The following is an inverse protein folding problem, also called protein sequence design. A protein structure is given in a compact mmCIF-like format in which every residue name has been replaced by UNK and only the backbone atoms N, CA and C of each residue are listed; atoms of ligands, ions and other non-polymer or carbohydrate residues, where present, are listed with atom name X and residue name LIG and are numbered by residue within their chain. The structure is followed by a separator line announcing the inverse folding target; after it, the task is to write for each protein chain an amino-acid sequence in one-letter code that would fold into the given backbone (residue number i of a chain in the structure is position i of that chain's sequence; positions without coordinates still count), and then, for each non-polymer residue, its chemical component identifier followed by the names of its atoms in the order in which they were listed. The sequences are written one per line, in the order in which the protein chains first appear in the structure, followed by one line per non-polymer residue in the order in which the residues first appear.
data_IF_964614235422
#
_entry.id   IF_964614235422
#
_cell.length_a   1.000
_cell.length_b   1.000
_cell.length_c   1.000
_cell.angle_alpha   90.00
_cell.angle_beta   90.00
_cell.angle_gamma   90.00
#
_symmetry.space_group_name_H-M   'P 1'
#
loop_
_entity.id
_entity.type
_entity.pdbx_description
1 polymer ?
#
# COMPACT_ATOMS: atom_id res chain seq x y z
N UNK A 1 6.39 32.84 9.51
CA UNK A 1 7.99 32.32 9.01
C UNK A 1 8.18 31.33 9.00
N UNK A 2 9.24 30.94 7.78
CA UNK A 2 9.83 29.68 7.58
C UNK A 2 10.97 29.34 8.19
N UNK A 3 11.09 28.08 8.74
CA UNK A 3 11.88 27.50 10.01
C UNK A 3 12.81 27.28 8.69
N UNK A 4 14.08 27.74 9.69
CA UNK A 4 15.54 27.24 9.14
C UNK A 4 15.80 26.03 8.18
N UNK A 5 15.42 25.03 8.87
CA UNK A 5 15.21 23.56 8.20
C UNK A 5 13.89 23.19 7.08
N UNK A 6 12.87 24.07 7.06
CA UNK A 6 11.76 24.21 5.81
C UNK A 6 12.78 25.01 5.05
N UNK A 7 13.75 26.00 5.08
CA UNK A 7 14.24 26.56 4.24
C UNK A 7 15.45 26.18 3.25
N UNK A 8 16.02 24.96 4.25
CA UNK A 8 17.41 24.21 3.79
C UNK A 8 17.11 23.47 2.83
N UNK A 9 15.55 22.42 3.56
CA UNK A 9 14.93 21.46 2.77
C UNK A 9 14.64 21.53 1.15
N UNK A 10 14.15 22.82 1.17
CA UNK A 10 13.25 23.46 -0.04
C UNK A 10 14.43 23.72 -0.68
N UNK A 11 15.44 24.08 -0.59
CA UNK A 11 16.58 24.53 -1.39
C UNK A 11 17.83 23.14 -1.76
N UNK A 12 17.23 21.95 -0.59
CA UNK A 12 17.69 20.36 -1.68
C UNK A 12 19.37 20.27 -0.45
N UNK A 13 19.27 20.91 0.54
CA UNK A 13 20.62 20.68 1.36
C UNK A 13 20.18 19.91 2.62
N UNK A 14 20.07 18.63 2.21
CA UNK A 14 19.39 17.84 3.19
C UNK A 14 19.81 17.77 4.32
N UNK A 15 21.31 17.39 4.07
CA UNK A 15 22.21 17.22 5.19
C UNK A 15 22.37 17.80 6.31
N UNK A 16 22.30 19.40 6.08
CA UNK A 16 22.50 20.45 6.96
C UNK A 16 20.72 20.96 7.68
N UNK A 17 19.63 20.53 6.89
CA UNK A 17 18.69 20.09 7.46
C UNK A 17 18.25 19.34 8.37
N UNK A 18 18.93 18.30 7.92
CA UNK A 18 19.10 17.24 8.94
C UNK A 18 19.66 17.50 10.42
N UNK A 19 20.64 17.94 10.60
CA UNK A 19 21.34 18.10 11.26
C UNK A 19 21.07 19.41 12.32
N UNK A 20 20.48 20.60 11.83
CA UNK A 20 19.61 21.08 12.47
C UNK A 20 18.26 20.36 13.22
N UNK A 21 17.16 19.95 12.51
CA UNK A 21 16.41 19.43 12.66
C UNK A 21 16.26 18.41 14.17
N UNK A 22 17.41 17.28 13.82
CA UNK A 22 17.96 16.15 14.97
C UNK A 22 18.79 17.22 16.46
N UNK A 23 19.13 18.43 15.71
CA UNK A 23 19.59 19.52 17.31
C UNK A 23 18.52 19.57 17.82
N UNK A 24 17.66 20.64 17.14
CA UNK A 24 16.48 21.40 18.03
C UNK A 24 15.75 20.14 18.21
N UNK A 25 15.08 18.80 18.24
CA UNK A 25 14.42 17.77 18.46
C UNK A 25 15.09 17.45 19.76
N UNK A 26 15.92 17.16 19.49
CA UNK A 26 17.16 16.40 20.62
C UNK A 26 16.90 17.77 22.17
N UNK A 27 17.26 19.19 21.91
CA UNK A 27 17.12 19.77 22.69
C UNK A 27 15.17 19.91 23.47
N UNK A 28 14.86 20.23 22.50
CA UNK A 28 13.10 19.96 22.80
C UNK A 28 12.41 19.11 21.87
N UNK A 29 12.09 17.96 22.32
CA UNK A 29 10.97 16.93 21.77
C UNK A 29 9.53 16.98 21.93
N UNK A 30 9.46 18.82 21.11
CA UNK A 30 7.83 18.64 20.91
C UNK A 30 7.37 18.21 19.26
N UNK A 31 5.88 18.58 19.59
CA UNK A 31 5.53 18.09 18.15
C UNK A 31 5.83 18.62 16.88
N UNK A 32 6.53 20.48 16.92
CA UNK A 32 6.51 20.96 16.21
C UNK A 32 8.08 20.63 15.21
N UNK A 33 9.04 20.35 16.41
CA UNK A 33 10.34 19.31 16.04
C UNK A 33 10.34 18.50 15.84
N UNK A 34 9.32 17.36 16.30
CA UNK A 34 8.86 15.93 15.43
C UNK A 34 8.43 15.78 14.22
N UNK A 35 7.63 17.17 13.91
CA UNK A 35 7.26 16.94 12.30
C UNK A 35 8.12 17.65 11.69
N UNK A 36 9.02 18.60 11.92
CA UNK A 36 10.06 19.29 11.24
C UNK A 36 11.69 17.96 10.89
N UNK A 37 11.44 17.29 12.00
CA UNK A 37 12.51 16.44 11.54
C UNK A 37 11.89 15.36 10.97
N UNK A 38 10.95 14.92 11.04
CA UNK A 38 9.87 13.58 10.11
C UNK A 38 9.80 14.51 8.65
N UNK A 39 9.57 15.43 8.86
CA UNK A 39 9.69 16.22 7.25
C UNK A 39 10.98 15.70 6.25
N UNK A 40 11.86 16.12 7.16
CA UNK A 40 13.16 16.05 6.59
C UNK A 40 13.48 14.44 6.17
N UNK A 41 13.14 14.03 7.41
CA UNK A 41 13.31 12.04 6.95
C UNK A 41 12.69 12.32 5.39
N UNK A 42 11.73 12.52 5.82
CA UNK A 42 10.41 11.93 4.15
C UNK A 42 11.21 12.60 3.05
N UNK A 43 11.62 13.67 3.11
CA UNK A 43 12.71 14.10 1.84
C UNK A 43 13.92 13.25 1.27
N UNK A 44 14.72 12.45 2.43
CA UNK A 44 15.68 11.70 1.70
C UNK A 44 15.05 10.11 1.81
N UNK A 45 13.73 9.97 2.08
CA UNK A 45 12.62 8.33 1.69
C UNK A 45 12.49 9.03 -0.18
N UNK A 46 12.16 10.49 -0.37
CA UNK A 46 11.88 11.00 -1.88
C UNK A 46 13.17 10.48 -2.49
N UNK A 47 14.14 11.35 -2.24
CA UNK A 47 15.28 11.14 -2.63
C UNK A 47 15.69 9.85 -3.15
N UNK A 48 15.60 8.76 -2.03
CA UNK A 48 16.00 7.43 -2.23
C UNK A 48 15.30 7.11 -3.44
N UNK A 49 13.63 7.29 -3.38
CA UNK A 49 13.34 6.57 -4.22
C UNK A 49 13.42 6.93 -5.63
N UNK A 50 14.25 7.79 -6.50
CA UNK A 50 14.75 8.76 -7.07
C UNK A 50 15.94 7.85 -7.94
N UNK A 51 16.47 8.00 -6.87
CA UNK A 51 18.46 6.86 -6.96
C UNK A 51 17.83 6.00 -7.22
N UNK A 52 16.96 4.79 -7.17
CA UNK A 52 16.37 3.78 -6.30
C UNK A 52 17.41 2.79 -5.42
N UNK A 53 17.83 3.68 -4.04
CA UNK A 53 18.12 3.02 -3.17
C UNK A 53 17.49 2.58 -2.28
N UNK A 54 17.17 1.64 -1.93
CA UNK A 54 16.14 0.84 -0.87
C UNK A 54 17.01 0.70 0.43
N UNK A 55 18.16 0.63 0.57
CA UNK A 55 18.73 0.83 1.57
C UNK A 55 18.47 2.43 2.68
N UNK A 56 19.16 3.37 1.92
CA UNK A 56 18.46 4.61 2.44
C UNK A 56 16.98 4.66 2.88
N UNK A 57 16.14 4.34 1.72
CA UNK A 57 14.72 4.18 2.06
C UNK A 57 13.88 3.68 3.21
N UNK A 58 14.80 2.45 3.39
CA UNK A 58 13.98 1.91 4.67
C UNK A 58 14.86 2.18 5.95
N UNK A 59 15.87 2.99 5.91
CA UNK A 59 16.92 3.77 6.95
C UNK A 59 15.96 4.75 7.42
N UNK A 60 15.62 5.77 6.86
CA UNK A 60 14.64 6.71 6.74
C UNK A 60 13.31 6.40 7.31
N UNK A 61 12.40 5.78 6.30
CA UNK A 61 11.30 5.02 7.02
C UNK A 61 11.51 4.62 8.56
N UNK A 62 12.57 3.86 8.96
CA UNK A 62 13.02 3.43 10.45
C UNK A 62 12.85 4.37 11.12
N UNK A 63 13.68 5.25 10.76
CA UNK A 63 14.04 7.08 11.74
C UNK A 63 12.62 7.40 11.68
N UNK A 64 11.18 7.70 11.01
CA UNK A 64 10.24 8.06 11.54
C UNK A 64 9.73 7.42 11.88
N UNK A 65 9.35 5.97 12.05
CA UNK A 65 8.62 5.08 12.80
C UNK A 65 9.36 4.82 13.98
N UNK A 66 10.47 5.16 14.51
CA UNK A 66 11.39 5.97 15.72
C UNK A 66 10.80 7.19 16.37
N UNK A 67 10.34 8.11 15.44
CA UNK A 67 9.68 9.52 16.03
C UNK A 67 8.21 8.86 16.50
N UNK A 68 7.68 7.47 16.48
CA UNK A 68 5.99 7.25 17.10
C UNK A 68 4.92 8.10 16.87
N UNK A 69 4.48 8.47 15.22
CA UNK A 69 3.78 9.28 15.19
C UNK A 69 2.40 8.68 15.84
N UNK A 70 1.27 9.53 16.37
CA UNK A 70 0.33 8.87 16.49
C UNK A 70 -0.98 8.52 15.64
N UNK A 71 -1.68 7.37 15.73
CA UNK A 71 -2.52 7.75 14.75
C UNK A 71 -3.72 8.80 14.29
N UNK A 72 -3.73 10.09 14.92
CA UNK A 72 -3.70 11.43 14.50
C UNK A 72 -3.39 11.86 13.41
N UNK A 73 -1.86 11.79 13.82
CA UNK A 73 -0.56 12.18 13.20
C UNK A 73 -0.18 11.61 11.62
N UNK A 74 -1.29 11.51 10.68
CA UNK A 74 -1.14 10.57 9.65
C UNK A 74 -0.25 11.50 8.47
N UNK A 75 -0.42 13.04 8.40
CA UNK A 75 0.22 13.88 7.52
C UNK A 75 1.53 13.72 6.61
N UNK A 76 2.88 13.22 7.11
CA UNK A 76 3.84 12.95 6.76
C UNK A 76 3.49 11.26 5.87
N UNK A 77 2.94 10.60 7.18
CA UNK A 77 3.07 8.78 6.55
C UNK A 77 2.16 8.94 5.62
N UNK A 78 0.96 9.89 5.50
CA UNK A 78 -0.08 9.53 4.18
C UNK A 78 0.97 9.84 2.57
N UNK A 79 1.57 10.80 2.83
CA UNK A 79 3.15 11.45 1.71
C UNK A 79 3.93 10.34 1.44
N UNK A 80 4.10 9.41 2.34
CA UNK A 80 5.29 8.66 2.56
C UNK A 80 4.48 7.12 1.64
N UNK A 81 3.54 6.76 1.84
CA UNK A 81 2.42 5.90 1.05
C UNK A 81 2.43 5.91 -0.34
N UNK A 82 2.90 7.03 -0.96
CA UNK A 82 2.97 7.31 -2.52
C UNK A 82 4.42 7.43 -3.39
N UNK A 83 5.35 7.17 -1.79
CA UNK A 83 7.12 6.72 -2.18
C UNK A 83 7.19 5.29 -2.05
N UNK A 84 6.48 4.64 -1.46
CA UNK A 84 6.19 3.43 -1.52
C UNK A 84 5.58 2.69 -2.69
N UNK A 85 4.68 3.44 -2.88
CA UNK A 85 3.64 3.03 -4.82
C UNK A 85 4.60 2.82 -5.48
N UNK A 86 5.62 3.95 -5.79
CA UNK A 86 6.80 4.16 -6.40
C UNK A 86 7.68 3.02 -6.36
N UNK A 87 7.95 2.68 -5.66
CA UNK A 87 9.04 2.23 -5.16
C UNK A 87 8.89 0.65 -5.19
N UNK A 88 7.42 0.37 -5.02
CA UNK A 88 6.96 -1.41 -5.54
C UNK A 88 6.93 -1.23 -6.95
N UNK A 89 6.17 -0.33 -7.57
CA UNK A 89 6.61 -0.36 -9.00
C UNK A 89 7.84 -0.40 -9.74
N UNK A 90 8.85 0.29 -9.15
CA UNK A 90 10.30 0.13 -9.25
C UNK A 90 10.94 -1.04 -9.10
N UNK A 91 10.78 -1.69 -8.09
CA UNK A 91 11.23 -3.27 -8.01
C UNK A 91 10.87 -4.18 -8.27
N UNK A 92 9.52 -4.11 -9.08
CA UNK A 92 8.82 -5.09 -9.41
C UNK A 92 9.35 -5.16 -11.02
N UNK A 93 9.94 -3.86 -11.21
CA UNK A 93 10.30 -3.97 -13.01
C UNK A 93 11.96 -4.51 -12.47
N UNK A 94 12.30 -4.81 -11.61
CA UNK A 94 14.15 -5.36 -11.96
C UNK A 94 13.65 -6.80 -11.31
N UNK A 95 12.70 -7.38 -11.10
CA UNK A 95 12.67 -8.75 -10.79
C UNK A 95 12.79 -9.45 -9.44
N UNK A 96 13.72 -8.47 -8.59
CA UNK A 96 14.18 -8.43 -7.42
C UNK A 96 13.23 -9.09 -6.50
N UNK A 97 12.34 -10.02 -6.45
CA UNK A 97 11.56 -10.53 -5.71
C UNK A 97 11.66 -10.55 -4.17
N UNK A 98 12.21 -11.25 -3.58
CA UNK A 98 13.14 -10.88 -2.24
C UNK A 98 13.27 -8.99 -1.36
N UNK A 99 13.08 -8.40 -2.54
CA UNK A 99 13.20 -7.07 -2.30
C UNK A 99 11.77 -6.12 -2.18
N UNK A 100 10.96 -6.84 -2.33
CA UNK A 100 9.37 -6.77 -2.40
C UNK A 100 9.13 -7.47 -1.09
N UNK A 101 9.26 -7.93 -0.40
CA UNK A 101 9.12 -8.62 0.74
C UNK A 101 9.92 -8.18 2.01
N UNK A 102 11.03 -7.46 1.41
CA UNK A 102 11.79 -6.59 2.65
C UNK A 102 10.48 -4.83 2.42
N UNK A 103 10.56 -4.59 1.78
CA UNK A 103 9.68 -3.05 1.18
C UNK A 103 8.31 -3.19 2.21
N UNK A 104 7.51 -5.08 1.92
CA UNK A 104 6.56 -5.19 2.60
C UNK A 104 6.05 -5.08 4.21
N UNK A 105 7.36 -5.81 4.61
CA UNK A 105 7.81 -5.87 6.33
C UNK A 105 7.73 -4.64 6.33
N UNK A 106 8.48 -3.61 5.88
CA UNK A 106 8.67 -2.17 6.26
C UNK A 106 7.45 -1.37 6.62
N UNK A 107 6.61 -1.45 5.43
CA UNK A 107 5.48 -0.93 5.36
C UNK A 107 4.87 -1.46 6.76
N UNK A 108 4.83 -2.36 7.30
CA UNK A 108 3.82 -2.75 8.64
C UNK A 108 4.08 -1.75 9.87
N UNK A 109 3.27 -1.86 10.80
CA UNK A 109 3.46 -0.98 11.78
C UNK A 109 3.67 0.49 12.00
N UNK A 110 2.95 1.55 10.71
CA UNK A 110 2.48 2.25 10.73
C UNK A 110 1.44 2.62 10.02
N UNK A 111 0.85 4.00 10.55
CA UNK A 111 -0.87 4.49 10.64
C UNK A 111 -0.75 5.21 9.16
N UNK A 112 -2.23 5.09 8.44
CA UNK A 112 -2.01 5.77 7.28
C UNK A 112 -3.87 6.30 7.37
N UNK A 113 -4.17 7.04 6.87
CA UNK A 113 -5.74 7.76 6.11
C UNK A 113 -5.56 6.22 5.61
N UNK A 114 -6.59 5.56 5.93
CA UNK A 114 -7.63 3.94 5.07
C UNK A 114 -9.35 4.21 5.14
N UNK A 115 -10.03 4.05 4.15
CA UNK A 115 -8.94 3.78 2.65
C UNK A 115 -9.13 5.47 2.06
N UNK A 116 -7.78 5.02 1.33
CA UNK A 116 -6.99 6.82 0.87
C UNK A 116 -6.68 6.05 -0.90
N UNK A 117 -6.80 7.39 -1.53
CA UNK A 117 -6.50 7.01 -2.96
C UNK A 117 -4.92 6.67 -3.36
N UNK A 118 -3.96 7.25 -2.13
CA UNK A 118 -2.46 6.71 -2.36
C UNK A 118 -2.29 4.67 -1.60
N UNK A 119 -3.62 4.43 -0.72
CA UNK A 119 -3.26 3.05 -0.54
C UNK A 119 -4.32 2.40 -1.93
N UNK A 120 -5.15 2.49 -2.39
CA UNK A 120 -5.86 2.62 -3.91
C UNK A 120 -4.60 2.00 -4.43
N UNK A 121 -3.64 2.56 -4.77
CA UNK A 121 -2.07 2.71 -5.63
C UNK A 121 -1.30 1.71 -4.84
N UNK A 122 -1.71 1.35 -3.29
CA UNK A 122 -0.58 0.72 -3.09
C UNK A 122 -1.21 -0.77 -3.13
N UNK A 123 -2.61 -1.03 -3.53
CA UNK A 123 -2.83 -2.07 -3.29
C UNK A 123 -3.30 -2.52 -4.52
N UNK A 124 -2.90 -1.93 -5.59
CA UNK A 124 -2.50 -2.04 -7.02
C UNK A 124 -1.19 -2.51 -7.21
N UNK A 125 -0.21 -2.00 -6.78
CA UNK A 125 1.46 -2.30 -6.48
C UNK A 125 1.48 -3.80 -6.01
N UNK A 126 0.34 -4.00 -4.98
CA UNK A 126 0.81 -5.21 -3.86
C UNK A 126 -0.22 -6.25 -4.67
N UNK A 127 -1.37 -6.30 -5.08
CA UNK A 127 -1.78 -6.81 -6.64
C UNK A 127 -0.45 -7.59 -7.35
N UNK A 128 -0.39 -6.85 -8.15
CA UNK A 128 0.87 -6.77 -9.50
C UNK A 128 2.02 -7.53 -8.66
N UNK A 129 2.33 -7.27 -7.33
CA UNK A 129 3.60 -7.67 -7.13
C UNK A 129 3.71 -9.68 -6.62
N UNK A 130 2.24 -9.56 -6.09
CA UNK A 130 1.68 -11.10 -5.20
C UNK A 130 0.69 -12.05 -6.24
N UNK A 131 0.13 -11.23 -6.96
CA UNK A 131 -1.02 -12.26 -7.58
C UNK A 131 -0.73 -13.70 -7.84
N UNK A 132 0.77 -13.92 -8.45
CA UNK A 132 1.17 -15.20 -8.88
C UNK A 132 2.22 -16.03 -7.62
N UNK A 133 2.06 -15.24 -6.39
CA UNK A 133 2.49 -16.25 -5.21
C UNK A 133 1.81 -16.84 -4.71
N UNK A 134 2.41 -17.31 -3.66
CA UNK A 134 1.84 -18.44 -2.19
C UNK A 134 1.26 -17.31 -1.10
N UNK A 135 1.65 -16.60 -0.72
CA UNK A 135 1.44 -14.94 -0.09
C UNK A 135 0.60 -14.38 -0.50
N UNK A 136 -0.32 -14.39 -1.36
CA UNK A 136 -1.28 -13.46 -2.01
C UNK A 136 -2.38 -13.38 -1.35
N UNK A 137 -2.80 -14.41 -0.76
CA UNK A 137 -3.77 -14.74 0.40
C UNK A 137 -3.54 -13.80 1.18
N UNK A 138 -2.57 -13.85 2.44
CA UNK A 138 -2.17 -13.51 3.14
C UNK A 138 -2.07 -11.66 3.43
N UNK A 139 -1.35 -11.71 2.02
CA UNK A 139 -1.36 -9.66 1.55
C UNK A 139 -2.81 -8.72 1.67
N UNK A 140 -3.49 -9.72 0.20
CA UNK A 140 -4.80 -9.04 0.08
C UNK A 140 -5.60 -9.41 1.28
N UNK A 141 -5.71 -9.70 1.76
CA UNK A 141 -6.58 -10.12 3.17
C UNK A 141 -6.88 -8.87 3.91
N UNK A 142 -5.72 -7.98 3.96
CA UNK A 142 -5.13 -6.98 4.77
C UNK A 142 -5.77 -5.76 4.37
N UNK A 143 -5.56 -5.95 2.51
CA UNK A 143 -5.76 -5.20 1.65
C UNK A 143 -7.32 -4.52 1.37
N UNK A 144 -8.05 -5.58 0.65
CA UNK A 144 -9.17 -5.18 0.55
C UNK A 144 -10.46 -4.75 1.38
N UNK A 145 -10.31 -4.66 2.87
CA UNK A 145 -11.10 -4.12 3.58
C UNK A 145 -11.19 -2.28 3.04
N UNK A 146 -10.26 -1.82 2.92
CA UNK A 146 -10.05 -0.72 2.45
C UNK A 146 -9.79 0.18 0.85
N UNK A 147 -10.44 -0.78 0.10
CA UNK A 147 -11.17 -0.26 -1.19
C UNK A 147 -11.94 0.62 -1.43
N UNK A 148 -11.68 1.40 -1.90
CA UNK A 148 -12.51 2.38 -1.97
C UNK A 148 -13.80 2.25 -3.01
N UNK A 149 -14.74 3.13 -3.19
CA UNK A 149 -15.65 3.03 -4.38
C UNK A 149 -15.51 3.19 -5.51
N UNK A 150 -14.37 3.94 -5.72
CA UNK A 150 -13.40 4.16 -7.06
C UNK A 150 -12.42 3.22 -7.87
N UNK A 151 -12.20 2.64 -6.95
CA UNK A 151 -11.69 0.47 -7.57
C UNK A 151 -12.40 -0.06 -8.09
N UNK A 152 -14.25 -0.13 -7.38
CA UNK A 152 -15.16 -0.69 -7.98
C UNK A 152 -15.71 0.15 -9.43
N UNK A 153 -14.75 1.08 -9.88
CA UNK A 153 -15.05 1.63 -11.44
C UNK A 153 -14.26 1.37 -11.94
N UNK A 154 -14.82 1.03 -13.21
CA UNK A 154 -13.64 0.86 -14.85
C UNK A 154 -12.55 2.24 -15.12
N UNK A 155 -11.35 2.01 -15.29
CA UNK A 155 -10.84 3.30 -15.61
C UNK A 155 -10.17 3.44 -17.16
N UNK A 156 -10.29 4.74 -17.47
CA UNK A 156 -10.22 4.64 -18.75
C UNK A 156 -8.33 5.23 -19.76
N UNK A 157 -8.19 4.67 -20.12
CA UNK A 157 -6.48 4.62 -20.26
C UNK A 157 -6.06 5.13 -21.76
N UNK A 158 -6.11 6.36 -22.48
CA UNK A 158 -5.81 6.21 -23.78
C UNK A 158 -6.73 5.79 -24.97
N UNK A 159 -8.56 5.34 -24.05
CA UNK A 159 -9.17 5.04 -24.81
C UNK A 159 -9.70 3.75 -24.50
N UNK A 160 -8.78 2.85 -23.84
CA UNK A 160 -9.13 1.58 -23.30
C UNK A 160 -9.58 1.70 -22.24
N UNK A 161 -10.62 0.62 -21.99
CA UNK A 161 -11.57 0.80 -20.66
C UNK A 161 -10.51 -0.51 -19.80
N UNK A 162 -10.07 0.03 -19.03
CA UNK A 162 -9.25 -0.88 -17.97
C UNK A 162 -10.44 -1.31 -16.91
N UNK A 163 -10.23 -2.77 -16.30
CA UNK A 163 -11.13 -3.72 -15.60
C UNK A 163 -11.02 -2.71 -13.83
N UNK A 164 -12.11 -2.71 -13.37
CA UNK A 164 -11.78 -2.20 -11.93
C UNK A 164 -10.80 -2.87 -11.20
N UNK A 165 -10.47 -2.15 -10.57
CA UNK A 165 -8.88 -2.72 -9.43
C UNK A 165 -9.76 -3.70 -8.60
N UNK A 166 -11.11 -3.36 -7.94
CA UNK A 166 -11.69 -4.46 -7.08
C UNK A 166 -11.50 -6.07 -7.69
N UNK A 167 -12.16 -5.95 -9.06
CA UNK A 167 -12.54 -7.08 -9.76
C UNK A 167 -11.62 -7.84 -9.89
N UNK A 168 -10.13 -7.18 -10.34
CA UNK A 168 -8.88 -7.71 -10.20
C UNK A 168 -8.73 -8.29 -9.27
N UNK A 169 -8.46 -7.66 -8.27
CA UNK A 169 -8.25 -7.90 -6.61
C UNK A 169 -9.23 -9.73 -6.59
N UNK A 170 -10.26 -9.44 -6.82
CA UNK A 170 -11.73 -10.23 -6.48
C UNK A 170 -11.07 -11.61 -7.45
N UNK A 171 -10.82 -11.66 -8.41
CA UNK A 171 -10.56 -12.47 -9.68
C UNK A 171 -9.61 -13.50 -9.05
N UNK A 172 -8.37 -12.75 -9.03
CA UNK A 172 -7.15 -13.32 -8.58
C UNK A 172 -7.23 -14.15 -7.00
N UNK A 173 -7.95 -13.52 -6.61
CA UNK A 173 -8.26 -13.77 -4.83
C UNK A 173 -8.69 -15.11 -5.05
N UNK A 174 -9.93 -15.15 -5.68
CA UNK A 174 -10.93 -16.23 -6.08
C UNK A 174 -10.00 -17.76 -6.35
N UNK A 175 -9.23 -17.19 -7.44
CA UNK A 175 -8.14 -18.08 -7.98
C UNK A 175 -7.99 -18.61 -7.05
N UNK A 176 -6.57 -18.17 -6.09
CA UNK A 176 -5.78 -18.52 -4.99
C UNK A 176 -6.95 -19.18 -4.18
N UNK A 177 -7.82 -19.00 -3.75
CA UNK A 177 -8.78 -19.50 -2.67
C UNK A 177 -9.32 -20.99 -3.36
N UNK A 178 -9.53 -21.17 -4.67
CA UNK A 178 -9.75 -22.36 -4.92
C UNK A 178 -8.26 -23.20 -5.02
N UNK A 179 -7.52 -22.86 -5.82
CA UNK A 179 -5.69 -23.63 -5.94
C UNK A 179 -5.97 -24.48 -4.24
N UNK A 180 -5.74 -23.29 -3.35
CA UNK A 180 -5.69 -23.98 -1.69
C UNK A 180 -6.04 -25.06 -1.09
N UNK A 181 -7.38 -25.13 -1.77
CA UNK A 181 -8.53 -26.49 -2.16
C UNK A 181 -8.86 -26.30 -0.49
N UNK A 182 -8.76 -25.11 0.35
CA UNK A 182 -9.61 -25.39 1.58
C UNK A 182 -11.07 -24.81 2.01
N UNK A 183 -11.65 -25.69 1.86
CA UNK A 183 -13.35 -25.80 2.22
C UNK A 183 -13.57 -24.90 3.29
N UNK A 184 -13.22 -24.44 4.09
CA UNK A 184 -13.40 -23.66 5.30
C UNK A 184 -12.65 -22.03 4.71
N UNK A 185 -12.05 -21.83 3.84
CA UNK A 185 -11.70 -20.74 3.27
C UNK A 185 -12.61 -20.47 2.34
N UNK A 186 -13.03 -21.02 1.31
CA UNK A 186 -14.07 -21.06 0.26
C UNK A 186 -15.15 -20.43 1.20
N UNK A 187 -15.64 -21.85 2.08
CA UNK A 187 -17.28 -21.24 2.49
C UNK A 187 -17.11 -19.67 3.25
N UNK A 188 -15.93 -19.45 3.68
CA UNK A 188 -16.49 -18.28 4.47
C UNK A 188 -16.21 -16.73 3.29
N UNK A 189 -15.47 -17.20 2.06
CA UNK A 189 -15.59 -16.24 1.48
C UNK A 189 -16.45 -16.29 0.20
N UNK A 190 -17.61 -17.29 0.03
CA UNK A 190 -18.65 -17.28 -0.68
C UNK A 190 -19.41 -16.16 -0.34
N UNK A 191 -20.16 -16.00 0.60
CA UNK A 191 -20.81 -14.65 1.22
C UNK A 191 -20.47 -13.16 0.97
N UNK A 192 -18.93 -13.26 0.98
CA UNK A 192 -18.13 -11.65 0.41
C UNK A 192 -18.86 -11.89 -0.99
N UNK A 193 -17.82 -12.86 -1.72
CA UNK A 193 -18.08 -13.22 -3.24
C UNK A 193 -19.67 -12.21 -3.85
N UNK A 194 -20.62 -12.80 -3.05
CA UNK A 194 -21.95 -12.80 -3.64
C UNK A 194 -22.43 -11.60 -3.39
N UNK A 195 -22.21 -10.93 -2.13
CA UNK A 195 -22.23 -9.44 -1.94
C UNK A 195 -21.91 -8.34 -3.27
N UNK A 196 -20.46 -8.99 -3.55
CA UNK A 196 -20.13 -7.97 -4.83
C UNK A 196 -20.72 -8.54 -6.01
N UNK A 197 -21.25 -9.44 -5.92
CA UNK A 197 -21.85 -10.15 -7.78
C UNK A 197 -23.47 -8.55 -7.27
N UNK A 198 -23.96 -9.01 -6.43
CA UNK A 198 -25.26 -8.04 -6.28
C UNK A 198 -24.66 -6.94 -6.22
N UNK A 199 -23.79 -6.06 -5.75
CA UNK A 199 -23.50 -4.58 -6.09
C UNK A 199 -22.77 -4.24 -7.36
N UNK A 200 -22.65 -5.50 -7.81
CA UNK A 200 -21.42 -5.20 -9.22
C UNK A 200 -22.11 -6.12 -10.59
N UNK A 201 -23.04 -5.81 -10.96
CA UNK A 201 -23.84 -7.07 -11.60
C UNK A 201 -22.84 -7.41 -12.99
N UNK A 202 -22.22 -6.06 -13.23
CA UNK A 202 -21.59 -5.99 -14.31
C UNK A 202 -19.97 -7.12 -14.72
N UNK A 203 -19.63 -7.58 -13.42
CA UNK A 203 -18.71 -8.20 -13.30
C UNK A 203 -18.73 -9.86 -13.48
N UNK A 204 -18.65 -10.26 -14.58
CA UNK A 204 -19.44 -11.39 -15.67
C UNK A 204 -17.91 -12.54 -14.90
N UNK A 205 -17.15 -11.84 -14.56
CA UNK A 205 -15.93 -13.07 -14.55
C UNK A 205 -16.25 -13.35 -12.81
N UNK A 206 -16.70 -12.80 -11.66
CA UNK A 206 -16.93 -13.26 -10.57
C UNK A 206 -18.03 -14.20 -10.49
N UNK A 207 -18.93 -14.24 -11.20
CA UNK A 207 -20.26 -14.83 -11.28
C UNK A 207 -19.53 -17.03 -11.73
N UNK A 208 -18.69 -16.91 -12.16
CA UNK A 208 -18.44 -17.88 -12.62
C UNK A 208 -17.14 -18.45 -11.50
N UNK A 209 -16.41 -17.50 -10.73
CA UNK A 209 -15.77 -18.38 -9.28
C UNK A 209 -16.72 -18.35 -8.08
N UNK A 210 -18.04 -17.60 -8.16
CA UNK A 210 -18.76 -17.76 -7.06
C UNK A 210 -19.56 -19.22 -7.36
N UNK A 211 -20.16 -19.52 -8.43
CA UNK A 211 -20.44 -21.09 -9.23
C UNK A 211 -19.37 -22.40 -9.18
N UNK A 212 -18.01 -21.60 -9.01
CA UNK A 212 -16.91 -22.94 -9.14
C UNK A 212 -16.79 -23.15 -7.66
N UNK A 213 -17.43 -22.05 -6.24
CA UNK A 213 -16.73 -22.15 -5.23
C UNK A 213 -17.73 -23.10 -4.48
N UNK A 214 -19.38 -22.63 -5.25
CA UNK A 214 -20.20 -23.59 -4.33
C UNK A 214 -20.41 -24.92 -4.95
N UNK A 215 -19.94 -25.28 -5.59
CA UNK A 215 -19.31 -26.46 -6.28
C UNK A 215 -18.65 -27.39 -5.08
N UNK A 216 -17.78 -26.66 -5.50
CA UNK A 216 -16.20 -27.08 -4.42
C UNK A 216 -16.76 -27.41 -2.78
N UNK A 217 -17.90 -26.50 -2.31
CA UNK A 217 -18.17 -26.02 -0.84
C UNK A 217 -19.14 -27.51 -0.53
N UNK A 218 -19.56 -27.94 -1.82
CA UNK A 218 -21.28 -28.65 -2.10
C UNK A 218 -22.35 -27.69 -1.18
N UNK A 219 -22.13 -26.04 -1.64
CA UNK A 219 -23.22 -25.64 -1.29
C UNK A 219 -24.36 -25.24 -2.29
N UNK A 220 -25.21 -25.10 -1.42
CA UNK A 220 -26.89 -24.56 -2.56
C UNK A 220 -26.16 -23.55 -3.00
N UNK A 221 -26.33 -23.18 -4.16
CA UNK A 221 -26.33 -22.15 -5.12
C UNK A 221 -27.39 -20.64 -5.09
#
# INVERSE_FOLDING_TARGET
MISEVTALRKAGDLEEALRIALEEFKENDSSINKYSLGWVYYDFCKRAVVENDLDTFLQYVQALKNLRFSIEEVLITDQLLWQYVKFFAQLRKTGKIALIDVLYENLKGMYFTMPSKAFSALAEQLHKAYKDREEYLEVITDVMPFLRAEDFAPKSYQGILIMPLAEQIYIAYSKRILESGDKEIIATFIPILHQWIQAHPEYNSLIYYYVEMCNFANLPM
#
